data_IF_991449632133
#
_entry.id   IF_991449632133
#
_cell.length_a   1.000
_cell.length_b   1.000
_cell.length_c   1.000
_cell.angle_alpha   90.00
_cell.angle_beta   90.00
_cell.angle_gamma   90.00
#
_symmetry.space_group_name_H-M   'P 1'
#
loop_
_entity.id
_entity.type
_entity.pdbx_description
1 polymer ?
#
# COMPACT_ATOMS: atom_id res chain seq x y z
N UNK A 1 2.87 17.07 -20.45
CA UNK A 1 1.77 15.46 -20.17
C UNK A 1 2.42 14.96 -21.13
N UNK A 2 3.04 13.69 -21.22
CA UNK A 2 3.33 12.96 -22.17
C UNK A 2 2.39 11.46 -21.91
N UNK A 3 1.47 10.93 -22.47
CA UNK A 3 0.83 9.69 -22.19
C UNK A 3 -0.24 9.91 -21.05
N UNK A 4 -0.32 11.15 -20.80
CA UNK A 4 -1.90 11.35 -19.73
C UNK A 4 -1.08 11.84 -18.23
N UNK A 5 -0.01 11.47 -18.22
CA UNK A 5 1.10 11.62 -17.24
C UNK A 5 1.64 12.97 -17.02
N UNK A 6 2.00 13.87 -15.91
CA UNK A 6 2.84 15.02 -15.48
C UNK A 6 4.18 14.25 -15.49
N UNK A 7 5.31 15.04 -16.06
CA UNK A 7 6.45 14.75 -15.87
C UNK A 7 7.10 16.45 -15.26
N UNK A 8 8.17 15.65 -14.52
CA UNK A 8 9.44 16.93 -13.78
C UNK A 8 9.91 16.90 -15.09
N UNK A 9 10.55 17.80 -15.50
CA UNK A 9 11.69 18.25 -16.64
C UNK A 9 11.14 17.56 -18.11
N UNK A 10 9.91 16.81 -17.95
CA UNK A 10 9.44 16.05 -19.23
C UNK A 10 9.80 14.37 -18.92
N UNK A 11 10.66 14.03 -17.95
CA UNK A 11 11.28 12.88 -17.68
C UNK A 11 10.75 11.75 -16.59
N UNK A 12 10.51 12.55 -15.22
CA UNK A 12 10.44 11.52 -13.87
C UNK A 12 8.56 11.82 -13.47
N UNK A 13 7.80 10.66 -13.64
CA UNK A 13 6.33 11.09 -13.26
C UNK A 13 6.33 11.49 -11.34
N UNK A 14 7.42 11.50 -10.91
CA UNK A 14 7.37 12.08 -9.42
C UNK A 14 8.27 13.06 -9.38
N UNK A 15 7.71 13.91 -8.31
CA UNK A 15 8.89 15.17 -7.71
C UNK A 15 9.46 14.84 -6.65
N UNK A 16 9.21 13.70 -6.15
CA UNK A 16 10.26 13.33 -5.01
C UNK A 16 10.76 11.58 -5.30
N UNK A 17 11.87 11.31 -4.87
CA UNK A 17 13.03 10.26 -5.36
C UNK A 17 14.25 10.19 -4.37
N UNK A 18 14.80 9.11 -4.10
CA UNK A 18 16.38 9.10 -3.91
C UNK A 18 16.68 8.76 -5.57
N UNK A 19 18.54 9.91 -5.31
CA UNK A 19 18.82 9.36 -6.73
C UNK A 19 18.49 10.70 -7.70
N UNK A 20 18.54 10.79 -9.21
CA UNK A 20 17.99 11.46 -9.80
C UNK A 20 18.91 12.75 -10.05
N UNK A 21 20.07 12.49 -9.81
CA UNK A 21 21.25 13.71 -9.61
C UNK A 21 21.36 14.76 -10.49
N UNK A 22 21.09 14.81 -12.14
CA UNK A 22 20.20 15.68 -12.85
C UNK A 22 19.28 16.35 -12.45
N UNK A 23 18.12 15.98 -11.68
CA UNK A 23 17.04 16.73 -11.79
C UNK A 23 16.61 17.28 -10.04
N UNK A 24 17.83 17.35 -9.49
CA UNK A 24 17.80 17.35 -7.87
C UNK A 24 17.12 18.79 -7.88
N UNK A 25 17.70 19.76 -8.52
CA UNK A 25 17.02 21.50 -7.88
C UNK A 25 15.40 21.33 -8.74
N UNK A 26 14.49 19.81 -8.73
CA UNK A 26 13.03 19.74 -8.41
C UNK A 26 12.94 18.75 -8.07
N UNK A 27 13.76 17.78 -7.83
CA UNK A 27 13.17 16.40 -7.54
C UNK A 27 13.86 16.38 -6.03
N UNK A 28 13.34 16.19 -4.96
CA UNK A 28 13.92 15.92 -3.31
C UNK A 28 13.71 14.97 -3.02
N UNK A 29 14.51 14.56 -2.14
CA UNK A 29 14.71 13.11 -1.25
C UNK A 29 13.95 13.28 -0.16
N UNK A 30 13.52 14.33 0.64
CA UNK A 30 12.75 14.71 1.59
C UNK A 30 11.57 13.92 1.90
N UNK A 31 11.25 12.62 2.52
CA UNK A 31 10.13 12.28 3.13
C UNK A 31 8.87 12.34 3.33
N UNK A 32 7.80 12.50 3.26
CA UNK A 32 6.67 12.84 3.95
C UNK A 32 7.09 11.80 5.15
N UNK A 33 5.98 12.10 6.42
CA UNK A 33 6.04 11.28 7.49
C UNK A 33 5.04 11.64 8.60
N UNK A 34 4.28 10.42 8.29
CA UNK A 34 3.03 10.63 9.07
C UNK A 34 2.79 9.37 10.23
N UNK A 35 2.39 9.52 11.18
CA UNK A 35 2.75 8.47 12.63
C UNK A 35 1.09 8.48 13.38
N UNK A 36 0.74 7.06 13.17
CA UNK A 36 -0.90 6.97 13.22
C UNK A 36 -0.50 6.35 14.20
N UNK A 37 -1.66 5.89 15.08
CA UNK A 37 -1.75 4.74 16.56
C UNK A 37 -2.70 3.49 15.55
N UNK A 38 -1.61 2.50 15.75
CA UNK A 38 -2.73 1.43 15.82
C UNK A 38 -3.40 1.09 17.00
N UNK A 39 -4.78 0.70 16.62
CA UNK A 39 -5.54 0.80 17.43
C UNK A 39 -6.71 -0.73 17.16
N UNK A 40 -7.75 -0.81 17.68
CA UNK A 40 -8.60 -1.59 17.11
C UNK A 40 -9.59 -1.32 16.04
N UNK A 41 -9.85 -0.27 15.40
CA UNK A 41 -10.47 0.30 14.41
C UNK A 41 -9.01 -0.26 13.41
N UNK A 42 -8.11 -0.49 13.25
CA UNK A 42 -7.24 0.09 12.15
C UNK A 42 -6.64 -1.71 12.09
N UNK A 43 -7.23 -2.78 11.05
CA UNK A 43 -7.55 -3.92 10.73
C UNK A 43 -6.41 -4.27 10.16
N UNK A 44 -5.76 -3.61 9.47
CA UNK A 44 -4.74 -3.97 8.26
C UNK A 44 -4.26 -3.07 7.76
N UNK A 45 -3.05 -3.18 6.76
CA UNK A 45 -2.05 -2.39 6.08
C UNK A 45 -2.04 -2.71 4.89
N UNK A 46 -2.12 -2.13 3.95
CA UNK A 46 -1.35 -2.48 2.55
C UNK A 46 -0.79 -1.11 1.92
N UNK A 47 0.54 -1.97 1.26
CA UNK A 47 1.56 -1.07 1.00
C UNK A 47 2.09 -1.60 -0.29
N UNK A 48 2.19 -1.07 -1.35
CA UNK A 48 2.37 -1.44 -2.62
C UNK A 48 2.93 -0.28 -3.66
N UNK A 49 3.07 -0.70 -5.11
CA UNK A 49 4.13 0.04 -5.88
C UNK A 49 2.76 0.43 -6.47
N UNK A 50 2.80 1.30 -7.56
CA UNK A 50 2.18 2.04 -8.69
C UNK A 50 1.42 1.28 -9.25
N UNK A 51 2.31 0.42 -9.93
CA UNK A 51 1.75 -0.88 -11.00
C UNK A 51 0.30 -1.51 -10.35
N UNK A 52 0.06 -2.05 -9.18
CA UNK A 52 -0.94 -2.15 -8.43
C UNK A 52 -2.29 -0.82 -8.54
N UNK A 53 -2.22 0.27 -7.71
CA UNK A 53 -3.04 1.36 -7.69
C UNK A 53 -2.91 2.46 -9.03
N UNK A 54 -2.49 1.64 -10.06
CA UNK A 54 -2.74 2.64 -11.70
C UNK A 54 -3.95 1.83 -11.76
N UNK A 55 -4.47 0.74 -11.44
CA UNK A 55 -5.73 0.07 -12.12
C UNK A 55 -6.71 -0.66 -10.88
N UNK A 56 -6.04 -0.64 -9.39
CA UNK A 56 -6.93 -0.90 -8.00
C UNK A 56 -7.42 0.33 -7.65
N UNK A 57 -8.35 0.66 -7.01
CA UNK A 57 -8.73 1.62 -6.07
C UNK A 57 -8.68 1.20 -4.76
N UNK A 58 -8.15 2.28 -4.45
CA UNK A 58 -8.16 1.96 -2.50
C UNK A 58 -9.30 1.26 -1.98
N UNK A 59 -10.68 1.30 -1.91
CA UNK A 59 -12.13 0.90 -1.78
C UNK A 59 -12.23 -0.44 -2.24
N UNK A 60 -11.77 -1.00 -3.72
CA UNK A 60 -11.52 -1.88 -4.12
C UNK A 60 -10.67 -2.93 -2.97
N UNK A 61 -9.21 -2.25 -3.06
CA UNK A 61 -7.96 -3.30 -2.89
C UNK A 61 -8.76 -3.22 -0.91
N UNK A 62 -8.99 -2.21 0.12
CA UNK A 62 -9.69 -3.10 1.08
C UNK A 62 -10.82 -3.97 1.17
N UNK A 63 -11.86 -4.24 -0.21
CA UNK A 63 -12.58 -4.71 -0.15
C UNK A 63 -12.43 -6.33 -0.68
N UNK A 64 -11.12 -6.47 -1.49
CA UNK A 64 -10.96 -7.60 -1.69
C UNK A 64 -9.74 -8.07 -0.42
N UNK A 65 -9.11 -7.35 0.19
CA UNK A 65 -8.12 -8.07 1.61
C UNK A 65 -9.11 -8.20 2.18
N UNK A 66 -10.47 -7.75 3.02
CA UNK A 66 -10.72 -7.71 4.13
C UNK A 66 -11.62 -8.85 4.47
N UNK A 67 -11.77 -9.72 3.23
CA UNK A 67 -12.81 -11.17 3.80
C UNK A 67 -11.70 -12.26 3.70
N UNK A 68 -10.19 -11.82 3.61
CA UNK A 68 -9.01 -13.28 3.54
C UNK A 68 -7.95 -12.46 4.75
N UNK A 69 -7.88 -13.89 5.30
CA UNK A 69 -7.32 -13.43 6.73
C UNK A 69 -6.10 -13.94 6.88
N UNK A 70 -5.17 -14.71 5.73
CA UNK A 70 -3.82 -14.89 5.09
C UNK A 70 -3.51 -13.81 4.46
N UNK A 71 -2.53 -12.73 5.28
CA UNK A 71 -1.50 -11.49 4.62
C UNK A 71 -1.06 -12.22 3.46
N UNK A 72 -0.60 -13.19 3.31
CA UNK A 72 0.15 -13.69 2.03
C UNK A 72 -0.71 -13.43 0.76
N UNK A 73 -1.81 -14.91 1.12
CA UNK A 73 -3.04 -14.65 0.18
C UNK A 73 -4.39 -13.46 0.11
N UNK A 74 -3.64 -12.43 0.73
CA UNK A 74 -4.29 -11.49 0.70
C UNK A 74 -3.27 -10.35 -0.53
N UNK A 75 -1.96 -10.66 -0.23
CA UNK A 75 -1.46 -9.99 -1.09
C UNK A 75 -1.50 -10.37 -2.47
N UNK A 76 -1.25 -11.88 -2.59
CA UNK A 76 -1.31 -12.44 -4.05
C UNK A 76 -2.57 -12.11 -5.01
N UNK A 77 -4.01 -11.93 -3.91
CA UNK A 77 -4.74 -11.62 -4.61
C UNK A 77 -4.96 -10.06 -5.26
N UNK A 78 -4.26 -9.34 -4.81
CA UNK A 78 -4.25 -7.70 -4.86
C UNK A 78 -3.35 -8.18 -6.10
N UNK A 79 -2.16 -8.24 -6.40
CA UNK A 79 -0.99 -8.53 -7.34
C UNK A 79 -1.99 -9.45 -8.89
N UNK A 80 -2.98 -10.27 -8.45
CA UNK A 80 -3.46 -11.33 -9.32
C UNK A 80 -4.46 -10.15 -9.94
N UNK A 81 -5.69 -9.55 -9.04
CA UNK A 81 -6.18 -8.16 -9.93
C UNK A 81 -5.30 -7.46 -10.85
N UNK A 82 -4.18 -7.32 -10.30
CA UNK A 82 -3.82 -6.06 -11.27
C UNK A 82 -3.17 -6.32 -12.58
N UNK A 83 -2.72 -7.86 -12.59
CA UNK A 83 -2.16 -8.36 -13.47
C UNK A 83 -3.56 -8.90 -14.44
N UNK A 84 -4.75 -9.46 -13.88
CA UNK A 84 -6.25 -9.66 -14.75
C UNK A 84 -6.37 -8.23 -15.92
N UNK A 85 -6.57 -7.17 -14.94
CA UNK A 85 -6.76 -5.93 -15.51
C UNK A 85 -5.68 -5.06 -16.22
N UNK A 86 -4.73 -5.75 -16.06
CA UNK A 86 -3.84 -5.44 -17.50
C UNK A 86 -2.47 -4.53 -16.66
N UNK A 87 -2.28 -4.27 -15.79
CA UNK A 87 -1.23 -3.77 -15.25
C UNK A 87 -0.12 -4.06 -16.15
N UNK A 88 0.51 -2.77 -16.55
CA UNK A 88 1.98 -3.20 -17.56
C UNK A 88 3.01 -3.13 -16.93
N UNK A 89 2.95 -2.67 -15.40
CA UNK A 89 4.54 -2.50 -14.76
C UNK A 89 4.74 -3.27 -13.83
N UNK A 90 5.75 -3.40 -12.89
CA UNK A 90 5.80 -3.91 -11.91
C UNK A 90 5.37 -4.11 -10.78
N UNK A 91 4.33 -4.80 -10.35
CA UNK A 91 3.30 -5.06 -9.26
C UNK A 91 4.44 -5.63 -8.17
N UNK A 92 4.41 -4.99 -6.90
CA UNK A 92 4.79 -5.13 -5.86
C UNK A 92 3.76 -4.97 -4.15
N UNK A 93 3.31 -5.91 -3.55
CA UNK A 93 2.33 -5.62 -2.59
C UNK A 93 3.10 -6.08 -1.07
N UNK A 94 2.77 -5.48 -0.39
CA UNK A 94 2.85 -6.14 1.10
C UNK A 94 1.88 -5.80 1.80
N UNK A 95 1.32 -6.83 2.11
CA UNK A 95 0.20 -6.82 3.40
C UNK A 95 0.58 -7.26 4.93
N UNK A 96 0.23 -6.29 5.50
CA UNK A 96 0.25 -6.34 7.27
C UNK A 96 -1.38 -6.45 8.05
N UNK A 97 -1.88 -7.68 8.92
CA UNK A 97 -2.25 -7.89 9.44
C UNK A 97 -2.06 -7.76 10.86
N UNK A 98 -3.28 -6.28 11.72
CA UNK A 98 -2.85 -5.95 12.78
C UNK A 98 -3.23 -7.08 13.94
N UNK A 99 -2.59 -7.74 14.91
CA UNK A 99 -3.29 -9.10 15.73
C UNK A 99 -4.06 -8.21 17.05
N UNK A 100 -5.33 -8.34 17.06
CA UNK A 100 -5.97 -7.73 18.64
C UNK A 100 -5.56 -8.24 19.29
N UNK A 101 -4.56 -7.80 20.55
CA UNK A 101 -4.60 -8.32 22.02
C UNK A 101 -5.89 -8.79 22.21
N UNK A 102 -6.05 -10.07 22.51
CA UNK A 102 -6.93 -10.71 23.56
C UNK A 102 -6.48 -10.03 25.04
N UNK A 103 -6.13 -9.29 25.28
CA UNK A 103 -5.74 -8.97 26.94
C UNK A 103 -7.52 -8.93 27.39
N UNK A 104 -7.27 -10.32 27.77
CA UNK A 104 -8.99 -10.05 28.13
C UNK A 104 -9.52 -11.68 28.39
N UNK A 105 -8.36 -12.81 28.79
CA UNK A 105 -9.41 -14.03 29.37
C UNK A 105 -9.55 -13.93 30.69
N UNK A 106 -10.68 -13.16 31.03
CA UNK A 106 -11.73 -13.15 32.48
C UNK A 106 -11.44 -14.44 32.58
N UNK A 107 -9.72 -15.02 33.97
CA UNK A 107 -10.56 -15.98 34.74
C UNK A 107 -11.53 -15.93 35.57
N UNK A 108 -12.72 -16.69 35.15
CA UNK A 108 -13.83 -16.65 36.17
C UNK A 108 -13.11 -17.74 37.34
N UNK A 109 -12.69 -17.31 38.02
CA UNK A 109 -12.42 -18.26 39.47
C UNK A 109 -14.40 -18.31 40.11
N UNK A 110 -14.60 -19.90 39.99
CA UNK A 110 -15.44 -20.13 40.50
C UNK A 110 -15.03 -20.45 42.41
N UNK A 111 -15.76 -19.70 43.13
CA UNK A 111 -15.88 -20.16 44.61
C UNK A 111 -17.22 -21.09 45.03
#
# INVERSE_FOLDING_TARGET
MWAGTWRVGGVLAVSRAFGDRLLKQYVVADPEIQEEKVDSSLEFLILASDGLWDVVSNEEAVAMVKPIQDPEQAAKRLMQEACHRGSADNITCVVVRFLVNQDGSSHSVSA
#
